data_IF_835003364197
#
_entry.id   IF_835003364197
#
_cell.length_a   1.000
_cell.length_b   1.000
_cell.length_c   1.000
_cell.angle_alpha   90.00
_cell.angle_beta   90.00
_cell.angle_gamma   90.00
#
_symmetry.space_group_name_H-M   'P 1'
#
loop_
_entity.id
_entity.type
_entity.pdbx_description
1 polymer ?
#
# COMPACT_ATOMS: atom_id res chain seq x y z
N UNK A 1 -3.15 -16.83 -0.96
CA UNK A 1 -2.34 -16.88 0.02
C UNK A 1 -1.36 -15.51 0.07
N UNK A 2 -0.81 -15.02 0.68
CA UNK A 2 0.06 -14.17 1.03
C UNK A 2 1.72 -13.92 1.85
N UNK A 3 2.38 -13.30 2.18
CA UNK A 3 3.53 -13.31 2.37
C UNK A 3 4.53 -12.06 1.96
N UNK A 4 5.56 -11.73 3.15
CA UNK A 4 6.07 -10.60 3.38
C UNK A 4 7.79 -10.98 2.67
N UNK A 5 8.26 -10.43 1.96
CA UNK A 5 9.89 -10.86 1.72
C UNK A 5 10.18 -8.81 2.08
N UNK A 6 11.18 -9.08 3.16
CA UNK A 6 12.01 -7.82 3.10
C UNK A 6 13.20 -7.76 2.64
N UNK A 7 13.60 -7.03 2.12
CA UNK A 7 14.81 -6.64 1.33
C UNK A 7 15.09 -5.44 2.22
N UNK A 8 16.80 -5.90 2.60
CA UNK A 8 17.52 -4.87 3.14
C UNK A 8 18.98 -4.63 2.26
N UNK A 9 19.49 -2.99 2.09
CA UNK A 9 20.25 -2.76 1.42
C UNK A 9 21.37 -2.14 2.69
N UNK A 10 22.64 -1.65 2.11
CA UNK A 10 23.85 -1.14 3.17
C UNK A 10 23.03 0.03 3.88
N UNK A 11 22.28 1.17 2.94
CA UNK A 11 21.68 2.07 3.12
C UNK A 11 20.64 1.93 4.30
N UNK A 12 19.67 0.93 4.23
CA UNK A 12 18.76 0.97 4.89
C UNK A 12 18.90 -0.06 6.69
N UNK A 13 20.18 -0.50 6.45
CA UNK A 13 20.94 -1.21 7.32
C UNK A 13 21.30 -0.29 8.27
N UNK A 14 22.10 0.87 7.69
CA UNK A 14 22.47 2.32 8.28
C UNK A 14 21.26 3.08 8.85
N UNK A 15 20.28 2.86 8.52
CA UNK A 15 19.55 4.10 9.02
C UNK A 15 19.12 3.54 10.57
N UNK A 16 19.19 4.74 11.25
CA UNK A 16 18.48 4.57 12.89
C UNK A 16 17.46 4.14 13.29
N UNK A 17 16.40 3.19 12.60
CA UNK A 17 15.13 3.19 13.24
C UNK A 17 15.45 1.95 13.85
N UNK A 18 14.21 1.42 14.35
CA UNK A 18 13.87 0.17 15.05
C UNK A 18 14.61 -1.19 13.60
N UNK A 19 15.03 -1.86 14.32
CA UNK A 19 15.55 -3.49 13.35
C UNK A 19 16.10 -4.32 14.29
N UNK A 20 15.25 -4.59 15.18
CA UNK A 20 15.45 -5.79 16.22
C UNK A 20 14.56 -6.38 15.81
N UNK A 21 14.26 -7.50 15.01
CA UNK A 21 13.48 -8.29 15.01
C UNK A 21 12.35 -9.00 15.80
N UNK A 22 11.26 -9.40 16.08
CA UNK A 22 10.68 -9.47 17.56
C UNK A 22 10.67 -9.00 18.88
N UNK A 23 11.97 -7.77 18.79
CA UNK A 23 11.68 -6.79 20.04
C UNK A 23 11.51 -5.30 19.58
N UNK A 24 11.34 -4.70 18.38
CA UNK A 24 11.28 -3.28 18.25
C UNK A 24 11.13 -3.21 16.51
N UNK A 25 11.10 -4.22 16.07
CA UNK A 25 10.62 -4.32 14.43
C UNK A 25 9.69 -5.66 13.85
N UNK A 26 8.74 -5.63 13.22
CA UNK A 26 7.73 -6.21 13.40
C UNK A 26 7.23 -6.50 11.96
N UNK A 27 6.91 -7.63 11.30
CA UNK A 27 6.29 -7.41 10.22
C UNK A 27 5.25 -8.00 10.36
N UNK A 28 3.96 -6.90 10.01
CA UNK A 28 2.48 -7.00 9.96
C UNK A 28 1.67 -7.26 8.44
N UNK A 29 1.05 -8.31 8.60
CA UNK A 29 0.54 -8.63 7.21
C UNK A 29 -1.19 -8.63 7.43
N UNK A 30 -1.91 -7.88 7.06
CA UNK A 30 -3.23 -7.73 7.12
C UNK A 30 -4.10 -8.80 6.43
N UNK A 31 -4.86 -9.11 6.29
CA UNK A 31 -6.16 -9.56 5.80
C UNK A 31 -6.87 -10.06 6.10
N UNK A 32 -8.11 -10.02 5.43
CA UNK A 32 -9.61 -10.23 5.11
C UNK A 32 -10.34 -11.23 5.04
N UNK A 33 -10.65 -11.93 5.38
CA UNK A 33 -11.57 -13.90 5.34
C UNK A 33 -12.61 -13.51 5.37
N UNK A 34 -13.11 -14.45 4.72
CA UNK A 34 -14.68 -15.24 5.23
C UNK A 34 -14.78 -16.23 5.81
N UNK A 35 -14.82 -16.80 6.88
CA UNK A 35 -14.64 -18.41 7.35
C UNK A 35 -15.92 -18.49 8.23
N UNK A 36 -16.27 -20.09 7.66
CA UNK A 36 -17.92 -20.48 7.96
C UNK A 36 -17.59 -20.53 9.55
N UNK A 37 -18.50 -21.58 10.08
CA UNK A 37 -18.52 -21.87 11.52
C UNK A 37 -17.77 -23.21 12.08
N UNK A 38 -16.84 -23.84 11.31
CA UNK A 38 -15.86 -24.51 11.34
C UNK A 38 -14.16 -23.93 11.45
N UNK A 39 -14.16 -22.50 10.71
CA UNK A 39 -13.20 -21.57 10.41
C UNK A 39 -12.45 -22.04 9.34
N UNK A 40 -13.69 -22.55 8.01
CA UNK A 40 -12.77 -22.67 6.98
C UNK A 40 -12.98 -21.78 6.32
N UNK A 41 -12.36 -21.07 5.16
CA UNK A 41 -11.96 -20.18 4.54
C UNK A 41 -12.89 -20.20 2.97
N UNK A 42 -14.11 -19.02 3.12
CA UNK A 42 -15.45 -19.32 2.01
C UNK A 42 -14.66 -18.30 1.39
N UNK A 43 -14.84 -18.51 -0.02
CA UNK A 43 -14.78 -17.57 -1.18
C UNK A 43 -16.08 -17.57 -1.92
N UNK A 44 -16.78 -16.07 -2.08
CA UNK A 44 -17.90 -15.96 -2.34
C UNK A 44 -17.84 -14.87 -3.09
N UNK A 45 -17.11 -14.55 -4.22
CA UNK A 45 -16.84 -13.36 -5.01
C UNK A 45 -18.16 -12.92 -5.40
N UNK A 46 -18.23 -11.27 -5.31
CA UNK A 46 -18.95 -10.55 -5.55
C UNK A 46 -19.29 -10.44 -7.30
N UNK A 47 -20.75 -10.11 -7.76
CA UNK A 47 -20.90 -9.93 -9.05
C UNK A 47 -19.98 -8.39 -9.73
N UNK A 48 -19.77 -7.86 -8.52
CA UNK A 48 -18.71 -6.68 -9.11
C UNK A 48 -18.14 -6.19 -7.88
N UNK A 49 -17.06 -5.39 -8.35
CA UNK A 49 -15.65 -4.90 -7.00
C UNK A 49 -14.94 -6.55 -6.99
N UNK A 50 -14.57 -6.41 -5.44
CA UNK A 50 -13.79 -7.55 -5.19
C UNK A 50 -14.17 -8.16 -4.10
N UNK A 51 -13.51 -9.12 -3.67
CA UNK A 51 -14.41 -10.25 -2.43
C UNK A 51 -13.47 -9.22 -1.57
N UNK A 52 -14.39 -9.45 0.00
CA UNK A 52 -14.22 -8.05 0.86
C UNK A 52 -14.77 -9.45 1.84
N UNK A 53 -13.87 -10.20 2.95
CA UNK A 53 -14.21 -10.92 4.48
C UNK A 53 -14.68 -10.17 5.29
N UNK A 54 -15.37 -10.60 6.44
CA UNK A 54 -15.64 -10.32 7.36
C UNK A 54 -14.94 -11.19 8.90
N UNK A 55 -13.69 -11.24 8.68
CA UNK A 55 -12.67 -11.20 9.78
C UNK A 55 -11.80 -11.01 9.64
N UNK A 56 -11.10 -9.90 10.39
CA UNK A 56 -9.60 -9.93 9.83
C UNK A 56 -8.70 -10.39 10.56
N UNK A 57 -7.83 -11.21 10.11
CA UNK A 57 -6.70 -11.57 9.80
C UNK A 57 -5.18 -10.73 10.34
N UNK A 58 -4.25 -11.03 11.19
CA UNK A 58 -2.96 -10.10 11.29
C UNK A 58 -1.92 -11.19 11.81
N UNK A 59 -1.39 -11.77 10.76
CA UNK A 59 -0.34 -12.45 10.45
C UNK A 59 -0.82 -14.23 10.92
N UNK A 60 -2.40 -14.32 10.23
CA UNK A 60 -2.81 -15.39 10.30
C UNK A 60 -4.09 -15.18 11.63
N UNK A 61 -3.49 -14.35 12.66
CA UNK A 61 -4.51 -14.64 14.02
C UNK A 61 -5.39 -13.20 14.46
N UNK A 62 -6.54 -13.48 14.41
CA UNK A 62 -7.42 -12.61 14.53
C UNK A 62 -7.21 -11.88 16.16
N UNK A 63 -7.30 -10.50 16.35
CA UNK A 63 -7.31 -9.65 17.82
C UNK A 63 -5.56 -10.16 17.74
N UNK A 64 -4.79 -10.19 17.45
CA UNK A 64 -3.50 -10.37 17.89
C UNK A 64 -2.85 -9.00 18.90
N UNK A 65 -2.32 -9.69 19.99
CA UNK A 65 -1.28 -8.46 20.58
C UNK A 65 0.37 -8.88 20.46
N UNK A 66 1.61 -7.97 20.45
CA UNK A 66 2.66 -8.05 20.87
C UNK A 66 3.61 -7.47 21.86
N UNK A 67 4.26 -7.88 22.23
CA UNK A 67 4.93 -7.37 23.26
C UNK A 67 5.99 -6.80 22.43
N UNK A 68 6.68 -5.65 22.51
CA UNK A 68 7.31 -4.63 22.32
C UNK A 68 8.39 -3.99 23.26
N UNK A 69 9.62 -3.59 22.86
CA UNK A 69 10.44 -2.84 23.86
C UNK A 69 10.01 -1.15 24.26
N UNK A 70 10.05 -0.64 25.31
CA UNK A 70 9.63 0.81 25.66
C UNK A 70 10.99 1.57 25.25
N UNK A 71 10.38 2.65 23.33
CA UNK A 71 10.83 3.20 23.01
C UNK A 71 10.43 3.29 21.39
N UNK A 72 11.02 3.39 20.72
CA UNK A 72 10.01 3.62 19.16
C UNK A 72 9.93 2.02 18.75
N UNK A 73 9.07 1.71 18.05
CA UNK A 73 8.88 0.80 17.63
C UNK A 73 8.61 0.40 16.13
N UNK A 74 8.89 -0.23 15.00
CA UNK A 74 8.70 0.00 13.79
C UNK A 74 7.88 -1.00 13.62
N UNK A 75 6.61 -1.02 12.47
CA UNK A 75 5.75 -2.08 12.34
C UNK A 75 5.85 -1.73 10.23
N UNK A 76 6.33 -2.83 10.00
CA UNK A 76 6.52 -2.98 8.20
C UNK A 76 4.98 -3.64 7.87
N UNK A 77 4.20 -2.74 7.54
CA UNK A 77 2.97 -3.63 7.29
C UNK A 77 2.54 -3.73 5.94
N UNK A 78 1.87 -4.63 5.52
CA UNK A 78 1.63 -5.30 4.26
C UNK A 78 -0.09 -5.34 4.09
N UNK A 79 -1.19 -5.06 3.33
CA UNK A 79 -2.22 -5.21 2.90
C UNK A 79 -2.48 -6.36 2.40
N UNK A 80 -2.93 -7.37 2.63
CA UNK A 80 -2.60 -8.49 2.07
C UNK A 80 -4.22 -9.12 1.55
N UNK A 81 -5.09 -8.09 2.14
CA UNK A 81 -6.46 -8.35 1.39
C UNK A 81 -6.85 -8.32 0.08
N UNK A 82 -7.72 -9.31 -0.61
CA UNK A 82 -8.28 -8.91 -1.87
C UNK A 82 -8.87 -7.32 -2.38
N UNK A 83 -9.86 -6.62 -1.77
CA UNK A 83 -10.10 -5.26 -2.26
C UNK A 83 -10.08 -4.76 -1.15
N UNK A 84 -10.27 -4.74 0.50
CA UNK A 84 -10.44 -3.76 1.42
C UNK A 84 -9.41 -2.92 1.62
N UNK A 85 -9.60 -1.86 1.38
CA UNK A 85 -8.63 -0.42 1.95
C UNK A 85 -8.61 -0.66 3.21
N UNK A 86 -7.91 -0.41 4.29
CA UNK A 86 -7.85 -0.03 5.74
C UNK A 86 -7.20 1.50 5.78
N UNK A 87 -8.32 2.11 6.95
CA UNK A 87 -7.83 3.07 7.38
C UNK A 87 -7.44 3.15 8.87
N UNK A 88 -5.94 2.93 8.97
CA UNK A 88 -5.11 2.46 10.33
C UNK A 88 -5.14 3.59 10.92
N UNK A 89 -5.47 4.04 12.62
CA UNK A 89 -5.01 4.80 13.72
C UNK A 89 -4.87 3.75 14.90
N UNK A 90 -4.04 5.07 15.80
CA UNK A 90 -4.06 4.32 17.16
C UNK A 90 -5.00 4.75 18.34
N UNK A 91 -5.26 3.70 19.12
CA UNK A 91 -6.57 3.74 19.49
C UNK A 91 -5.97 5.41 21.04
N UNK A 92 -5.35 5.93 21.18
CA UNK A 92 -5.41 6.84 22.58
C UNK A 92 -4.80 8.25 21.51
N UNK A 93 -5.21 8.12 20.47
CA UNK A 93 -5.07 9.32 19.11
C UNK A 93 -3.21 9.77 19.34
N UNK A 94 -2.31 9.10 19.72
CA UNK A 94 -0.74 9.21 19.06
C UNK A 94 -0.45 9.18 17.82
N UNK A 95 0.13 9.47 16.99
CA UNK A 95 0.42 9.29 15.69
C UNK A 95 1.13 8.38 14.98
N UNK A 96 0.86 7.80 13.90
CA UNK A 96 1.75 6.79 13.45
C UNK A 96 2.78 7.63 12.74
N UNK A 97 4.24 7.50 12.72
CA UNK A 97 5.24 7.75 11.92
C UNK A 97 5.28 7.03 10.52
N UNK A 98 5.44 7.54 9.59
CA UNK A 98 5.46 6.89 8.45
C UNK A 98 6.69 7.05 8.21
N UNK A 99 7.82 6.40 7.24
CA UNK A 99 8.80 6.39 7.06
C UNK A 99 9.51 5.92 5.96
N UNK A 100 8.49 4.63 5.43
CA UNK A 100 8.50 3.91 4.05
C UNK A 100 7.14 3.83 3.79
N UNK A 101 7.64 3.68 2.04
CA UNK A 101 6.27 3.20 1.54
C UNK A 101 7.28 2.06 0.51
N UNK A 102 5.88 1.51 -0.63
CA UNK A 102 5.80 0.10 -1.04
C UNK A 102 7.85 0.21 -1.93
N UNK A 103 8.37 0.90 -1.92
CA UNK A 103 9.85 0.99 -2.60
C UNK A 103 11.18 1.69 -1.58
N UNK A 104 10.64 2.21 -0.78
CA UNK A 104 11.30 2.47 0.05
C UNK A 104 11.15 4.05 0.95
N UNK A 105 12.40 4.54 1.59
CA UNK A 105 11.74 5.28 2.59
C UNK A 105 11.52 7.12 2.02
N UNK A 106 11.06 7.43 2.97
CA UNK A 106 10.46 8.60 3.01
C UNK A 106 11.71 9.87 3.18
N UNK A 107 11.57 11.12 2.41
CA UNK A 107 12.56 11.95 2.68
C UNK A 107 12.57 12.43 4.35
N UNK A 108 11.65 11.78 4.84
CA UNK A 108 11.72 12.36 6.10
C UNK A 108 10.53 11.36 7.21
N UNK A 109 10.39 11.15 8.28
CA UNK A 109 8.97 10.70 9.22
C UNK A 109 8.02 11.58 8.66
N UNK A 110 6.91 10.88 8.15
CA UNK A 110 5.81 12.12 8.61
C UNK A 110 4.57 11.11 9.33
N UNK A 111 4.24 12.18 10.87
CA UNK A 111 3.59 12.34 11.62
C UNK A 111 1.75 12.13 10.87
N UNK A 112 1.07 10.77 11.03
CA UNK A 112 -0.32 11.21 10.68
C UNK A 112 -1.05 10.54 11.80
N UNK A 113 -2.19 11.35 11.82
CA UNK A 113 -3.32 10.44 12.60
C UNK A 113 -4.29 8.97 12.23
N UNK A 114 -4.29 9.47 11.11
CA UNK A 114 -4.77 8.15 10.19
C UNK A 114 -3.81 7.85 8.70
N UNK A 115 -3.76 6.60 8.62
CA UNK A 115 -2.59 5.98 7.74
C UNK A 115 -3.85 5.12 6.86
N UNK A 116 -3.47 5.28 5.84
CA UNK A 116 -4.64 4.51 4.62
C UNK A 116 -3.69 3.39 4.37
N UNK A 117 -4.18 2.10 3.68
CA UNK A 117 -3.45 1.00 3.25
C UNK A 117 -4.34 0.20 2.45
N UNK A 118 -3.80 0.67 0.98
CA UNK A 118 -4.90 0.04 -0.15
C UNK A 118 -4.37 -1.70 -0.72
N UNK A 119 -5.18 -2.42 -0.91
CA UNK A 119 -4.06 -3.43 -1.24
C UNK A 119 -3.17 -3.56 -1.88
N UNK A 120 -2.30 -4.44 -1.91
CA UNK A 120 -0.98 -4.83 -2.28
C UNK A 120 0.11 -3.39 -1.73
N UNK A 121 -0.33 -2.96 -0.89
CA UNK A 121 0.48 -1.32 -0.44
C UNK A 121 1.15 -1.61 0.93
N UNK A 122 2.85 -1.29 0.56
CA UNK A 122 2.84 -1.54 1.99
C UNK A 122 3.71 -0.36 2.98
N UNK A 123 3.44 -0.48 3.82
CA UNK A 123 3.89 0.81 4.64
C UNK A 123 4.93 0.75 6.10
N UNK A 124 5.97 1.21 6.41
CA UNK A 124 6.53 1.07 7.50
C UNK A 124 6.41 2.41 8.15
N UNK A 125 6.05 1.78 9.52
CA UNK A 125 5.46 3.18 10.47
C UNK A 125 6.32 3.13 11.66
N UNK A 126 6.83 3.98 12.43
CA UNK A 126 7.33 4.34 13.89
C UNK A 126 6.49 4.60 14.97
N UNK A 127 6.22 3.89 15.80
CA UNK A 127 5.43 4.41 17.02
C UNK A 127 6.15 4.79 18.20
N UNK A 128 5.57 5.75 18.83
CA UNK A 128 6.52 6.16 19.87
C UNK A 128 5.91 5.23 21.48
N UNK A 129 6.50 4.11 22.04
CA UNK A 129 6.06 3.72 22.91
C UNK A 129 7.03 3.46 24.17
N UNK A 130 7.76 4.74 24.54
CA UNK A 130 8.64 5.10 25.38
C UNK A 130 7.45 5.44 26.67
N UNK A 131 6.17 5.75 26.72
CA UNK A 131 5.31 5.82 28.05
C UNK A 131 4.96 4.75 28.76
N UNK A 132 5.42 3.59 28.13
CA UNK A 132 4.79 2.31 28.75
C UNK A 132 3.58 1.93 29.06
N UNK A 133 2.58 2.63 28.27
CA UNK A 133 1.07 2.49 28.05
C UNK A 133 0.52 1.61 26.52
N UNK A 134 0.11 0.53 27.13
CA UNK A 134 -0.12 -0.72 25.99
C UNK A 134 -1.35 0.07 24.87
N UNK A 135 -1.34 0.23 23.48
CA UNK A 135 -2.03 0.92 22.66
C UNK A 135 -2.50 -0.07 21.77
N UNK A 136 -3.54 0.50 21.20
CA UNK A 136 -4.30 -0.67 20.09
C UNK A 136 -3.74 0.17 18.44
N UNK A 137 -3.91 -0.77 17.35
CA UNK A 137 -4.02 -0.34 16.36
C UNK A 137 -5.49 -0.61 15.84
N UNK A 138 -6.25 0.07 15.23
CA UNK A 138 -7.55 -0.60 14.54
C UNK A 138 -7.96 0.35 13.72
N UNK A 139 -8.85 -0.34 12.97
CA UNK A 139 -8.94 -0.47 11.28
C UNK A 139 -10.37 0.31 10.92
N UNK A 140 -10.62 1.15 10.78
CA UNK A 140 -12.08 1.78 10.48
C UNK A 140 -11.65 2.00 8.98
N UNK A 141 -13.34 2.80 8.57
CA UNK A 141 -13.69 2.94 7.42
C UNK A 141 -13.50 4.49 7.76
N UNK A 142 -12.43 5.55 6.61
CA UNK A 142 -12.75 6.84 6.80
C UNK A 142 -13.96 7.38 6.17
N UNK A 143 -14.79 7.51 7.26
CA UNK A 143 -16.39 8.14 6.94
C UNK A 143 -16.00 9.29 6.14
N UNK A 144 -15.83 10.03 4.56
CA UNK A 144 -16.38 10.98 4.07
C UNK A 144 -17.34 11.35 4.42
N UNK A 145 -17.33 12.99 4.68
CA UNK A 145 -18.84 13.80 4.50
C UNK A 145 -19.84 12.64 4.50
N UNK A 146 -20.06 12.31 2.96
CA UNK A 146 -21.02 11.89 2.42
C UNK A 146 -21.40 10.82 2.86
N UNK A 147 -20.64 9.26 3.55
CA UNK A 147 -20.85 8.31 4.41
C UNK A 147 -21.53 8.89 5.78
N UNK A 148 -20.90 9.77 6.47
CA UNK A 148 -21.81 10.06 7.39
C UNK A 148 -23.24 10.85 7.60
N UNK A 149 -23.07 11.33 6.10
CA UNK A 149 -24.78 11.69 5.92
C UNK A 149 -25.49 10.10 6.13
N UNK A 150 -25.03 9.27 5.28
CA UNK A 150 -25.57 8.44 4.68
C UNK A 150 -25.82 7.58 6.35
N UNK A 151 -24.62 7.45 6.99
CA UNK A 151 -24.73 6.82 8.40
C UNK A 151 -26.36 7.26 8.70
N UNK A 152 -27.19 8.36 8.95
CA UNK A 152 -28.23 9.01 9.58
C UNK A 152 -28.77 8.37 9.07
N UNK A 153 -28.93 7.79 7.74
CA UNK A 153 -30.34 7.48 7.21
C UNK A 153 -30.45 5.92 7.22
N UNK A 154 -29.09 4.93 7.37
CA UNK A 154 -28.96 3.62 7.12
C UNK A 154 -28.14 3.60 8.70
N UNK A 155 -29.43 2.73 9.32
CA UNK A 155 -28.28 2.74 10.71
C UNK A 155 -27.12 1.17 10.74
N UNK A 156 -27.57 0.31 9.87
CA UNK A 156 -26.41 -0.76 9.35
C UNK A 156 -24.79 -0.26 9.14
N UNK A 157 -25.09 1.34 8.63
CA UNK A 157 -23.61 1.45 7.99
C UNK A 157 -22.61 1.91 9.41
N UNK A 158 -23.50 1.60 10.52
CA UNK A 158 -21.73 2.10 11.59
C UNK A 158 -20.60 0.69 10.86
N UNK A 159 -19.46 2.04 10.91
CA UNK A 159 -17.96 1.33 11.04
C UNK A 159 -17.75 1.34 12.13
N UNK A 160 -17.69 -0.09 12.19
CA UNK A 160 -17.37 -0.93 13.58
C UNK A 160 -15.53 -0.57 13.26
N UNK A 161 -14.71 0.16 14.21
CA UNK A 161 -13.19 0.14 14.36
C UNK A 161 -12.79 -1.13 14.88
N UNK A 162 -12.54 -1.84 13.74
CA UNK A 162 -11.84 -3.28 13.82
C UNK A 162 -10.50 -3.06 14.40
N UNK A 163 -10.23 -4.49 15.75
CA UNK A 163 -9.28 -4.17 16.49
C UNK A 163 -8.17 -4.85 15.12
N UNK A 164 -6.86 -4.78 15.35
CA UNK A 164 -6.14 -4.88 13.97
C UNK A 164 -4.64 -5.64 15.14
N UNK A 165 -4.38 -5.11 15.82
CA UNK A 165 -3.17 -5.15 16.56
C UNK A 165 -3.03 -4.57 17.90
N UNK A 166 -2.86 -5.21 19.08
CA UNK A 166 -2.55 -4.34 20.49
C UNK A 166 -0.57 -4.44 20.37
N UNK A 167 -0.25 -3.64 20.82
CA UNK A 167 1.36 -3.05 20.90
C UNK A 167 1.11 -3.03 22.99
N UNK A 168 2.06 -3.98 23.14
CA UNK A 168 1.92 -4.44 24.87
C UNK A 168 3.86 -3.75 25.21
N UNK A 169 3.74 -2.83 25.40
CA UNK A 169 5.70 -2.19 25.67
C UNK A 169 5.74 -2.92 27.12
N UNK A 170 6.74 -3.97 27.38
CA UNK A 170 7.38 -4.55 28.27
C UNK A 170 8.72 -4.30 28.58
N UNK A 171 9.32 -4.27 29.92
CA UNK A 171 10.27 -4.00 30.39
C UNK A 171 11.48 -5.08 30.74
N UNK A 172 10.57 -6.29 30.06
CA UNK A 172 11.87 -7.52 30.01
C UNK A 172 12.38 -7.35 28.45
N UNK A 173 12.14 -6.79 27.50
CA UNK A 173 12.47 -6.34 26.02
C UNK A 173 13.42 -4.74 26.44
N UNK A 174 14.53 -5.42 25.57
CA UNK A 174 16.08 -4.21 26.08
C UNK A 174 15.19 -3.04 25.06
N UNK A 175 15.20 -1.50 25.95
CA UNK A 175 15.53 -0.36 24.85
C UNK A 175 16.60 -0.29 24.24
N UNK A 176 16.11 -0.38 22.53
CA UNK A 176 17.35 0.01 21.65
C UNK A 176 17.09 1.05 20.68
N UNK A 177 15.69 1.66 20.49
CA UNK A 177 15.53 2.80 20.10
C UNK A 177 15.07 3.75 20.80
N UNK A 178 15.49 4.98 21.17
CA UNK A 178 15.16 6.00 22.01
C UNK A 178 14.75 7.28 21.22
N UNK A 179 15.64 7.66 20.03
CA UNK A 179 15.22 8.83 19.18
C UNK A 179 14.44 8.17 17.38
N UNK A 180 13.84 9.28 16.92
CA UNK A 180 13.76 8.65 15.54
C UNK A 180 14.61 10.12 14.65
N UNK A 181 15.08 9.19 13.62
CA UNK A 181 16.07 10.51 13.06
C UNK A 181 14.79 11.62 11.88
N UNK A 182 15.33 13.03 12.29
CA UNK A 182 14.44 13.69 11.23
C UNK A 182 14.67 13.88 9.76
N UNK A 183 15.42 13.31 9.07
CA UNK A 183 15.37 12.52 7.70
C UNK A 183 16.04 11.43 7.72
N UNK A 184 15.58 10.92 6.72
CA UNK A 184 15.91 9.37 6.45
C UNK A 184 16.59 9.34 4.62
N UNK A 185 16.37 9.70 4.11
CA UNK A 185 17.28 10.23 2.89
C UNK A 185 18.08 11.74 2.76
N UNK A 186 19.62 11.51 2.56
CA UNK A 186 20.10 12.60 2.06
C UNK A 186 19.41 13.25 0.63
N UNK A 187 18.77 12.93 -0.39
CA UNK A 187 18.91 13.12 -1.51
C UNK A 187 17.27 13.57 -1.79
N UNK A 188 16.92 14.73 -2.32
CA UNK A 188 15.28 14.95 -2.95
C UNK A 188 15.02 13.48 -4.14
N UNK A 189 13.89 12.88 -3.95
CA UNK A 189 13.61 12.28 -5.09
C UNK A 189 13.19 13.20 -6.48
N UNK A 190 13.92 12.79 -7.41
CA UNK A 190 13.90 13.64 -8.37
C UNK A 190 12.73 13.86 -9.33
N UNK A 191 12.06 14.75 -10.08
CA UNK A 191 11.66 14.73 -11.11
C UNK A 191 12.52 14.48 -12.46
N UNK A 192 12.07 13.93 -13.44
CA UNK A 192 12.45 13.53 -14.84
C UNK A 192 12.08 14.50 -15.82
N UNK A 193 11.88 14.82 -16.81
CA UNK A 193 11.83 15.33 -18.43
C UNK A 193 10.97 14.24 -18.44
N UNK A 194 9.39 14.68 -18.48
CA UNK A 194 8.40 13.48 -19.28
C UNK A 194 8.29 13.78 -20.65
N UNK A 195 8.71 12.59 -21.20
CA UNK A 195 8.59 11.79 -22.69
C UNK A 195 7.80 11.58 -23.40
N UNK A 196 6.19 10.75 -22.50
CA UNK A 196 5.00 10.76 -22.81
C UNK A 196 3.99 10.54 -21.75
N UNK A 197 2.77 11.12 -22.14
CA UNK A 197 1.95 10.93 -21.20
C UNK A 197 0.88 9.69 -21.95
N UNK A 198 0.21 8.96 -20.77
CA UNK A 198 -0.82 8.30 -20.99
C UNK A 198 -1.70 8.08 -19.92
N UNK A 199 -2.70 7.92 -20.58
CA UNK A 199 -4.51 7.28 -20.16
C UNK A 199 -5.30 5.84 -20.03
N UNK A 200 -4.88 5.69 -18.61
CA UNK A 200 -5.78 4.71 -18.63
C UNK A 200 -6.97 4.43 -17.94
N UNK A 201 -7.92 3.56 -17.97
CA UNK A 201 -9.63 3.85 -17.28
C UNK A 201 -9.52 2.00 -17.23
N UNK A 202 -9.47 1.94 -15.04
CA UNK A 202 -10.07 0.60 -15.02
C UNK A 202 -11.79 0.52 -14.96
N UNK A 203 -12.25 -0.08 -15.24
CA UNK A 203 -13.72 -0.59 -16.12
C UNK A 203 -14.22 -1.18 -14.64
N UNK A 204 -15.77 -1.00 -14.70
CA UNK A 204 -16.21 -1.82 -14.03
C UNK A 204 -17.17 -2.51 -14.88
N UNK A 205 -18.24 -1.85 -15.61
CA UNK A 205 -19.62 -2.26 -16.75
C UNK A 205 -18.00 -2.76 -18.16
N UNK A 206 -17.27 -2.16 -18.88
CA UNK A 206 -16.14 -2.58 -19.56
C UNK A 206 -15.08 -3.46 -19.02
N UNK A 207 -14.78 -4.58 -19.30
CA UNK A 207 -13.69 -5.66 -18.75
C UNK A 207 -12.85 -5.00 -19.49
N UNK A 208 -11.70 -5.17 -18.73
CA UNK A 208 -10.31 -4.97 -19.33
C UNK A 208 -10.17 -3.31 -18.68
N UNK A 209 -8.74 -2.89 -19.20
CA UNK A 209 -8.10 -1.58 -19.26
C UNK A 209 -8.29 -0.99 -20.63
N UNK A 210 -9.09 0.82 -20.51
CA UNK A 210 -9.54 1.40 -21.50
C UNK A 210 -10.56 0.06 -22.18
N UNK A 211 -11.66 -0.34 -21.76
CA UNK A 211 -12.39 -1.46 -22.48
C UNK A 211 -11.88 -2.70 -22.92
N UNK A 212 -10.49 -2.89 -22.99
CA UNK A 212 -9.65 -4.01 -23.63
C UNK A 212 -9.24 -4.65 -22.47
N UNK A 213 -9.77 -6.36 -22.75
CA UNK A 213 -9.65 -7.27 -22.01
C UNK A 213 -8.00 -7.73 -22.40
N UNK A 214 -7.06 -8.23 -21.25
CA UNK A 214 -5.79 -8.71 -21.44
C UNK A 214 -5.83 -9.83 -22.94
N UNK A 215 -4.62 -10.02 -22.68
CA UNK A 215 -4.01 -11.11 -23.89
C UNK A 215 -2.87 -10.90 -23.65
N UNK A 216 -1.96 -11.99 -23.64
CA UNK A 216 -0.59 -12.23 -23.22
C UNK A 216 -0.18 -12.21 -24.73
N UNK A 217 -0.74 -12.20 -25.86
CA UNK A 217 0.69 -12.10 -27.25
C UNK A 217 0.17 -10.67 -27.05
N UNK A 218 -0.27 -9.52 -26.62
CA UNK A 218 -0.36 -8.05 -27.00
C UNK A 218 0.55 -7.40 -25.59
N UNK A 219 1.65 -6.22 -26.49
CA UNK A 219 2.07 -5.56 -25.49
C UNK A 219 1.29 -4.21 -25.69
N UNK A 220 0.81 -3.61 -24.44
CA UNK A 220 -0.22 -2.59 -24.07
C UNK A 220 0.40 -1.44 -24.10
N UNK A 221 1.83 -1.53 -23.73
CA UNK A 221 2.68 -0.49 -23.14
C UNK A 221 3.83 -0.41 -23.76
N UNK A 222 5.06 0.41 -24.24
CA UNK A 222 6.26 0.43 -24.67
C UNK A 222 7.02 1.37 -24.09
N UNK A 223 7.78 1.83 -23.31
CA UNK A 223 8.79 2.83 -23.00
C UNK A 223 10.71 2.24 -23.03
N UNK A 224 11.05 3.58 -22.58
CA UNK A 224 12.27 2.86 -22.56
C UNK A 224 13.45 3.47 -21.22
N UNK A 225 14.30 2.38 -21.04
CA UNK A 225 15.15 2.46 -19.81
C UNK A 225 15.48 4.23 -19.57
N UNK A 226 15.51 4.44 -18.08
CA UNK A 226 15.88 5.90 -17.98
C UNK A 226 15.19 6.99 -18.00
N UNK A 227 13.61 6.23 -19.05
CA UNK A 227 13.07 7.84 -19.18
C UNK A 227 11.72 7.81 -17.67
N UNK A 228 11.29 9.17 -18.07
CA UNK A 228 9.85 9.33 -17.21
C UNK A 228 8.87 9.19 -18.56
N UNK A 229 7.43 8.94 -17.44
CA UNK A 229 6.26 8.79 -18.31
C UNK A 229 5.28 9.69 -17.22
N UNK A 230 4.24 10.27 -17.57
CA UNK A 230 3.29 10.57 -16.92
C UNK A 230 2.17 9.84 -17.53
N UNK A 231 1.41 9.05 -16.18
CA UNK A 231 0.59 8.25 -16.44
C UNK A 231 -0.99 8.78 -15.35
N UNK A 232 -1.88 8.96 -16.32
CA UNK A 232 -2.78 9.42 -15.92
C UNK A 232 -4.14 8.08 -15.84
N UNK A 233 -4.27 7.48 -14.10
CA UNK A 233 -5.40 6.31 -14.11
C UNK A 233 -6.51 6.32 -13.57
N UNK A 234 -7.59 6.78 -14.22
CA UNK A 234 -9.19 6.53 -13.74
C UNK A 234 -9.55 5.38 -13.52
N UNK A 235 -10.22 5.22 -12.70
CA UNK A 235 -11.23 4.06 -12.23
C UNK A 235 -12.88 4.17 -11.73
N UNK A 236 -13.68 3.65 -12.47
CA UNK A 236 -14.73 3.60 -12.41
C UNK A 236 -15.37 3.05 -11.29
N UNK A 237 -15.39 2.12 -10.31
CA UNK A 237 -14.99 1.62 -9.29
C UNK A 237 -13.58 2.06 -8.32
N UNK A 238 -13.58 2.65 -6.93
CA UNK A 238 -12.68 2.39 -6.19
C UNK A 238 -11.99 0.85 -6.12
N UNK A 239 -10.49 1.02 -6.58
CA UNK A 239 -9.34 0.00 -6.46
C UNK A 239 -8.37 0.36 -6.30
N UNK A 240 -7.04 -0.87 -6.25
CA UNK A 240 -5.79 -0.46 -5.81
C UNK A 240 -5.46 -0.85 -7.27
N UNK A 241 -4.21 -0.11 -7.70
CA UNK A 241 -3.51 -0.21 -9.17
C UNK A 241 -1.99 -0.51 -8.82
N UNK A 242 -1.24 -1.24 -9.57
CA UNK A 242 -0.31 -1.97 -9.68
C UNK A 242 0.60 -2.08 -10.68
N UNK A 243 1.90 -1.95 -10.55
CA UNK A 243 2.67 -1.76 -11.53
C UNK A 243 4.18 -2.48 -11.36
N UNK A 244 4.54 -3.29 -11.86
CA UNK A 244 5.85 -4.33 -11.84
C UNK A 244 6.36 -3.73 -12.55
N UNK A 245 7.95 -3.75 -11.73
CA UNK A 245 8.99 -3.20 -12.44
C UNK A 245 9.31 -2.22 -12.60
N UNK A 246 8.58 -1.29 -12.45
CA UNK A 246 9.19 0.33 -12.50
C UNK A 246 8.54 0.73 -10.79
N UNK A 247 9.11 2.06 -10.61
CA UNK A 247 9.01 2.72 -9.62
C UNK A 247 8.04 4.06 -10.59
N UNK A 248 6.94 4.34 -9.34
CA UNK A 248 6.03 5.71 -9.59
C UNK A 248 6.18 7.08 -7.90
N UNK A 249 5.88 7.68 -8.51
CA UNK A 249 5.87 9.08 -7.77
C UNK A 249 4.37 9.55 -7.79
N UNK A 250 3.16 9.27 -6.98
CA UNK A 250 2.21 9.90 -6.71
C UNK A 250 2.34 11.71 -6.54
N UNK A 251 1.86 12.34 -8.16
CA UNK A 251 1.87 13.64 -8.17
C UNK A 251 0.31 14.23 -7.38
N UNK A 252 -0.64 13.76 -8.04
CA UNK A 252 -2.32 14.28 -7.67
C UNK A 252 -2.95 13.10 -7.50
N UNK A 253 -4.16 13.36 -6.85
CA UNK A 253 -4.99 12.92 -6.36
C UNK A 253 -6.60 13.32 -6.85
N UNK A 254 -7.33 13.06 -7.69
CA UNK A 254 -8.49 13.85 -7.77
C UNK A 254 -8.57 15.45 -8.00
N UNK A 255 -7.26 15.44 -8.75
CA UNK A 255 -6.30 17.18 -9.19
C UNK A 255 -6.14 17.68 -7.97
N UNK A 256 -5.85 17.37 -6.90
CA UNK A 256 -5.19 17.87 -5.40
C UNK A 256 -3.86 16.74 -5.55
N UNK A 257 -2.96 17.94 -4.82
CA UNK A 257 -1.30 17.23 -4.67
C UNK A 257 -1.32 15.96 -3.44
N UNK A 258 -0.47 14.82 -4.13
CA UNK A 258 -0.53 13.88 -3.34
C UNK A 258 -0.32 14.26 -1.32
N UNK A 259 -0.31 13.46 -0.70
CA UNK A 259 -0.23 13.71 0.30
C UNK A 259 1.17 13.33 1.30
N UNK A 260 1.72 13.93 2.22
CA UNK A 260 3.12 14.22 2.60
C UNK A 260 2.88 12.29 2.74
N UNK A 261 2.80 11.76 3.29
CA UNK A 261 2.63 10.13 3.79
C UNK A 261 3.16 9.38 2.05
N UNK A 262 2.47 9.91 0.74
CA UNK A 262 2.63 9.01 -0.48
C UNK A 262 3.72 9.41 -0.97
N UNK A 263 4.32 11.03 -0.74
CA UNK A 263 5.55 11.37 -1.77
C UNK A 263 6.43 10.10 -1.77
N UNK A 264 6.95 9.06 -1.56
CA UNK A 264 7.50 8.35 -1.83
C UNK A 264 7.49 7.40 -2.67
N UNK A 265 8.42 6.27 -3.05
CA UNK A 265 8.67 5.95 -4.38
C UNK A 265 7.22 4.76 -4.03
N UNK A 266 6.70 4.69 -5.07
CA UNK A 266 5.55 3.38 -5.21
C UNK A 266 5.73 2.56 -6.33
N UNK A 267 5.17 1.45 -5.81
CA UNK A 267 4.50 0.47 -7.16
C UNK A 267 3.17 0.35 -7.29
N UNK A 268 2.31 0.69 -6.03
CA UNK A 268 1.07 0.45 -5.88
C UNK A 268 -0.45 1.22 -5.54
N UNK A 269 -1.11 2.33 -5.83
CA UNK A 269 -1.83 3.40 -5.38
C UNK A 269 -3.15 2.84 -5.66
N UNK A 270 -4.38 3.44 -4.58
CA UNK A 270 -5.54 3.60 -4.60
C UNK A 270 -6.06 4.41 -5.52
N UNK A 271 -7.05 4.04 -6.37
CA UNK A 271 -7.36 4.64 -7.39
C UNK A 271 -9.30 5.19 -7.18
N UNK A 272 -9.69 6.08 -6.65
CA UNK A 272 -11.12 6.51 -6.57
C UNK A 272 -11.37 8.09 -6.91
N UNK A 273 -11.72 7.73 -8.54
CA UNK A 273 -11.87 8.44 -9.46
C UNK A 273 -10.91 9.16 -10.49
N UNK A 274 -9.80 9.60 -9.81
CA UNK A 274 -8.29 9.41 -10.78
C UNK A 274 -7.14 9.86 -10.14
N UNK A 275 -5.68 9.33 -10.80
CA UNK A 275 -4.37 9.31 -10.31
C UNK A 275 -3.64 9.89 -11.24
N UNK A 276 -2.86 10.86 -10.78
CA UNK A 276 -1.57 11.51 -12.22
C UNK A 276 -0.21 10.74 -11.42
N UNK A 277 0.34 9.73 -11.80
CA UNK A 277 1.56 9.21 -11.08
C UNK A 277 2.63 9.96 -12.57
N UNK A 278 4.14 10.22 -12.14
CA UNK A 278 5.31 10.08 -12.69
C UNK A 278 5.62 8.78 -12.22
N UNK A 279 5.83 8.05 -13.69
CA UNK A 279 6.69 6.57 -13.39
C UNK A 279 7.93 6.30 -13.99
N UNK A 280 8.55 5.96 -13.74
CA UNK A 280 10.44 5.61 -14.03
C UNK A 280 10.39 4.49 -14.71
N UNK A 281 11.18 4.53 -15.19
CA UNK A 281 11.62 2.75 -15.86
C UNK A 281 13.00 2.48 -15.80
N UNK A 282 12.98 2.37 -14.62
CA UNK A 282 14.47 1.43 -14.03
C UNK A 282 14.88 0.71 -14.33
N UNK A 283 13.97 -0.35 -14.54
CA UNK A 283 14.50 -1.87 -14.93
C UNK A 283 13.86 -2.02 -16.40
N UNK A 284 15.09 -3.24 -16.90
CA UNK A 284 14.77 -3.71 -18.39
C UNK A 284 13.64 -5.02 -18.69
N UNK A 285 12.37 -5.11 -19.81
CA UNK A 285 11.76 -6.17 -19.70
C UNK A 285 11.70 -6.69 -21.80
N UNK A 286 11.48 -7.82 -21.66
CA UNK A 286 11.16 -8.21 -22.77
C UNK A 286 9.33 -8.66 -22.98
N UNK A 287 9.56 -8.79 -24.35
CA UNK A 287 7.98 -9.00 -24.74
C UNK A 287 7.88 -10.48 -24.37
N UNK A 288 9.04 -11.53 -23.77
CA UNK A 288 8.85 -12.85 -23.43
C UNK A 288 8.59 -12.94 -21.97
N UNK A 289 9.18 -11.81 -21.60
CA UNK A 289 9.51 -11.43 -19.74
C UNK A 289 8.82 -10.15 -20.02
N UNK A 290 7.37 -9.29 -19.86
CA UNK A 290 6.71 -8.27 -19.92
C UNK A 290 6.19 -8.04 -18.59
N UNK A 291 6.71 -7.05 -18.18
CA UNK A 291 5.90 -6.43 -16.85
C UNK A 291 4.59 -6.47 -16.72
N UNK A 292 3.64 -6.24 -15.70
CA UNK A 292 2.33 -6.17 -16.06
C UNK A 292 2.08 -4.99 -14.81
N UNK A 293 0.89 -4.27 -15.45
CA UNK A 293 0.30 -3.60 -14.55
C UNK A 293 -1.25 -3.95 -14.77
N UNK A 294 -2.25 -3.84 -13.55
CA UNK A 294 -2.77 -4.63 -13.12
C UNK A 294 -3.95 -3.86 -11.77
N UNK A 295 -5.09 -4.32 -11.86
CA UNK A 295 -6.01 -4.07 -10.75
C UNK A 295 -5.43 -5.25 -9.94
N UNK A 296 -5.45 -4.51 -8.62
CA UNK A 296 -4.86 -5.57 -7.16
C UNK A 296 -6.22 -6.68 -7.04
N UNK A 297 -7.24 -6.23 -7.39
CA UNK A 297 -8.17 -7.03 -7.26
C UNK A 297 -8.35 -8.31 -7.94
N UNK A 298 -8.75 -9.47 -7.51
CA UNK A 298 -8.21 -10.66 -8.09
C UNK A 298 -9.42 -11.10 -9.42
N UNK A 299 -10.28 -10.67 -8.74
CA UNK A 299 -11.78 -10.96 -9.64
C UNK A 299 -11.47 -9.54 -11.00
N UNK A 300 -11.31 -8.77 -10.66
CA UNK A 300 -11.33 -7.70 -11.64
C UNK A 300 -9.80 -7.83 -12.77
N UNK A 301 -8.61 -8.76 -12.42
CA UNK A 301 -7.61 -8.77 -12.86
C UNK A 301 -8.13 -9.98 -13.80
N UNK A 302 -8.87 -11.48 -13.05
CA UNK A 302 -9.36 -12.24 -13.85
C UNK A 302 -10.10 -12.20 -14.84
N UNK A 303 -10.78 -11.07 -15.10
CA UNK A 303 -12.24 -10.71 -15.95
C UNK A 303 -11.17 -9.80 -17.03
N UNK A 304 -9.80 -9.43 -16.66
CA UNK A 304 -8.84 -9.06 -17.77
C UNK A 304 -8.60 -7.44 -17.45
N UNK A 305 -8.31 -7.14 -16.75
CA UNK A 305 -8.05 -5.35 -16.07
C UNK A 305 -6.52 -6.01 -15.75
N UNK A 306 -6.03 -6.55 -16.79
CA UNK A 306 -4.55 -6.05 -16.56
C UNK A 306 -4.06 -5.44 -18.23
N UNK A 307 -2.71 -5.15 -17.77
CA UNK A 307 -2.00 -4.61 -19.42
C UNK A 307 -0.37 -5.71 -19.62
N UNK A 308 0.40 -5.53 -20.51
CA UNK A 308 2.14 -5.68 -20.64
C UNK A 308 2.57 -4.55 -20.80
N UNK A 309 3.70 -4.25 -20.06
CA UNK A 309 4.36 -3.30 -20.15
C UNK A 309 5.50 -3.89 -20.94
N UNK A 310 6.72 -3.40 -22.24
CA UNK A 310 7.92 -3.63 -22.31
C UNK A 310 8.66 -2.58 -21.80
N UNK A 311 9.31 -2.53 -21.51
CA UNK A 311 10.79 -1.23 -21.32
C UNK A 311 11.72 -1.57 -22.11
N UNK A 312 12.37 -1.17 -23.35
CA UNK A 312 13.48 -1.39 -23.74
C UNK A 312 14.54 -0.84 -23.32
N UNK A 313 15.85 -1.40 -23.60
CA UNK A 313 17.02 -0.99 -23.08
C UNK A 313 17.69 0.93 -23.88
N UNK A 314 17.96 1.55 -23.12
CA UNK A 314 18.55 2.59 -23.48
C UNK A 314 19.45 2.29 -24.45
N UNK A 315 19.52 2.92 -25.22
CA UNK A 315 20.17 3.13 -26.77
C UNK A 315 21.73 3.38 -26.32
N UNK A 316 22.44 2.07 -26.67
CA UNK A 316 24.04 2.57 -26.37
C UNK A 316 24.86 3.81 -27.33
N UNK A 317 25.05 4.50 -26.61
CA UNK A 317 25.96 5.76 -27.39
C UNK A 317 26.79 5.11 -28.11
N UNK A 318 26.89 4.91 -29.24
CA UNK A 318 28.15 4.66 -29.65
C UNK A 318 29.42 5.07 -30.20
#
# INVERSE_FOLDING_TARGET
LAGMWLVEDEVSKAMPLPSHYGVDDFPIIIQDKRLDNFGVPEYDPPAKGGFIGDTLLVNGVQSPFVEVSRGWVRLRLLNASNARRYTLQLSDGRPLHVVASDQGFLPAPVAVQQLSLAPGERREVVIDMSQGSEVSITAGESAGIMDRLRGLFEPSSILISTLVLTLKPTGLLPLVTDNLPMRLLSDQILDGSVVRTREFRLGDDLPGINGVIWDMSRVDAQAQQGTWERWIIHADMPQAFHIQGVSFLVKNVNGAPAMAEDRGWKDTVWVDGSVELLVYFNQVSSEHFPFLFYSQSLEMADRGSAGQLVTQAAPTLG
#
